data_IF_669252681406
#
_entry.id   IF_669252681406
#
_cell.length_a   1.000
_cell.length_b   1.000
_cell.length_c   1.000
_cell.angle_alpha   90.00
_cell.angle_beta   90.00
_cell.angle_gamma   90.00
#
_symmetry.space_group_name_H-M   'P 1'
#
loop_
_entity.id
_entity.type
_entity.pdbx_description
1 polymer ?
#
# COMPACT_ATOMS: atom_id res chain seq x y z
N UNK A 1 -17.85 12.03 8.59
CA UNK A 1 -18.29 13.13 7.49
C UNK A 1 -18.32 12.13 5.56
N UNK A 2 -16.99 11.85 5.51
CA UNK A 2 -16.47 11.02 4.34
C UNK A 2 -17.15 9.65 3.80
N UNK A 3 -17.11 9.23 4.90
CA UNK A 3 -18.00 7.71 4.65
C UNK A 3 -19.54 7.93 3.99
N UNK A 4 -20.26 9.04 5.16
CA UNK A 4 -21.83 9.16 4.80
C UNK A 4 -21.99 9.57 3.16
N UNK A 5 -20.90 10.70 2.65
CA UNK A 5 -21.03 11.36 1.42
C UNK A 5 -20.73 9.77 0.26
N UNK A 6 -19.72 9.06 0.65
CA UNK A 6 -19.78 7.92 -0.38
C UNK A 6 -20.87 7.17 -0.80
N UNK A 7 -21.52 7.52 0.56
CA UNK A 7 -22.92 6.03 0.50
C UNK A 7 -24.11 7.14 -0.52
N UNK A 8 -23.83 8.40 -0.35
CA UNK A 8 -24.74 8.78 -1.03
C UNK A 8 -24.33 9.11 -2.20
N UNK A 9 -23.30 8.82 -2.87
CA UNK A 9 -22.84 9.17 -4.21
C UNK A 9 -23.62 8.30 -5.18
N UNK A 10 -24.08 8.62 -6.34
CA UNK A 10 -24.33 8.13 -7.17
C UNK A 10 -23.54 7.55 -8.64
N UNK A 11 -22.06 7.40 -8.52
CA UNK A 11 -21.24 6.94 -8.92
C UNK A 11 -20.31 5.90 -8.07
N UNK A 12 -19.78 4.67 -8.35
CA UNK A 12 -18.84 3.70 -7.61
C UNK A 12 -17.78 5.06 -6.67
N UNK A 13 -17.70 4.52 -5.54
CA UNK A 13 -16.84 5.53 -4.76
C UNK A 13 -16.10 4.94 -3.41
N UNK A 14 -14.99 4.65 -3.68
CA UNK A 14 -14.36 3.52 -2.29
C UNK A 14 -13.98 5.18 -1.04
N UNK A 15 -13.53 4.41 0.13
CA UNK A 15 -12.86 5.44 1.26
C UNK A 15 -11.55 5.67 1.46
N UNK A 16 -10.58 5.57 0.57
CA UNK A 16 -9.26 4.94 1.52
C UNK A 16 -9.16 5.74 2.74
N UNK A 17 -7.95 5.21 3.19
CA UNK A 17 -7.42 5.60 4.31
C UNK A 17 -5.85 5.41 3.89
N UNK A 18 -5.27 6.80 3.65
CA UNK A 18 -3.96 6.99 3.27
C UNK A 18 -2.66 7.16 4.70
N UNK A 19 -1.59 6.76 4.18
CA UNK A 19 -0.81 6.77 5.02
C UNK A 19 -0.80 6.07 6.66
N UNK A 20 -1.13 4.86 6.82
CA UNK A 20 -1.64 4.41 8.54
C UNK A 20 -0.04 3.65 8.41
N UNK A 21 0.16 4.52 9.34
CA UNK A 21 1.58 4.53 10.01
C UNK A 21 1.27 3.15 11.15
N UNK A 22 0.10 2.62 11.22
CA UNK A 22 0.26 1.35 12.55
C UNK A 22 -1.04 0.97 12.27
N UNK A 23 -0.75 0.01 12.65
CA UNK A 23 -2.25 -1.42 13.01
C UNK A 23 -3.03 -0.57 13.32
N UNK A 24 -3.16 -0.42 14.26
CA UNK A 24 -3.65 0.35 15.41
C UNK A 24 -4.73 1.42 14.43
N UNK A 25 -4.10 2.51 13.72
CA UNK A 25 -4.41 3.44 13.08
C UNK A 25 -5.06 2.97 11.63
N UNK A 26 -5.10 1.49 10.90
CA UNK A 26 -5.82 1.50 9.97
C UNK A 26 -7.02 0.54 10.55
N UNK A 27 -6.91 0.01 11.73
CA UNK A 27 -8.03 -0.86 11.96
C UNK A 27 -9.22 0.45 13.03
N UNK A 28 -8.79 1.68 13.26
CA UNK A 28 -9.57 2.02 13.36
C UNK A 28 -10.00 2.93 12.26
N UNK A 29 -9.70 2.93 11.53
CA UNK A 29 -9.95 3.60 9.86
C UNK A 29 -10.77 2.43 9.61
N UNK A 30 -10.96 1.23 9.77
CA UNK A 30 -11.37 0.44 9.44
C UNK A 30 -13.02 0.25 10.28
N UNK A 31 -12.81 0.20 11.33
CA UNK A 31 -13.95 0.75 11.86
C UNK A 31 -14.68 1.76 11.97
N UNK A 32 -14.11 2.69 11.52
CA UNK A 32 -15.13 4.08 10.89
C UNK A 32 -15.58 4.03 9.76
N UNK A 33 -15.52 3.00 8.99
CA UNK A 33 -16.43 2.41 7.66
C UNK A 33 -15.31 3.28 6.41
N UNK A 34 -13.92 2.78 7.07
CA UNK A 34 -13.25 2.81 5.59
C UNK A 34 -13.18 1.77 4.77
N UNK A 35 -13.16 1.73 3.60
CA UNK A 35 -13.46 0.26 2.82
C UNK A 35 -11.94 0.15 1.86
N UNK A 36 -11.27 0.89 2.19
CA UNK A 36 -9.34 0.62 1.26
C UNK A 36 -8.57 1.28 2.31
N UNK A 37 -7.13 0.59 2.50
CA UNK A 37 -6.29 0.98 3.82
C UNK A 37 -5.21 0.87 3.18
N UNK A 38 -4.24 2.01 3.52
CA UNK A 38 -2.78 1.85 3.10
C UNK A 38 -1.50 2.05 4.47
N UNK A 39 -0.94 0.44 4.59
CA UNK A 39 0.11 0.17 5.77
C UNK A 39 1.15 0.83 4.79
N UNK A 40 1.84 2.16 5.85
CA UNK A 40 2.82 2.93 5.61
C UNK A 40 3.81 2.26 6.90
N UNK A 41 4.86 1.64 6.45
CA UNK A 41 5.92 1.39 6.69
C UNK A 41 7.05 1.46 6.43
N UNK A 42 6.99 2.72 6.17
CA UNK A 42 8.66 3.21 4.74
C UNK A 42 9.26 3.14 6.11
N UNK A 43 9.24 3.40 7.27
CA UNK A 43 10.35 4.07 8.26
C UNK A 43 11.06 2.98 8.83
N UNK A 44 10.47 1.69 8.35
CA UNK A 44 11.46 0.47 8.88
C UNK A 44 12.33 0.06 8.09
N UNK A 45 12.44 -0.72 8.19
CA UNK A 45 13.72 -1.29 7.12
C UNK A 45 12.89 -1.87 5.77
N UNK A 46 13.37 -2.71 5.36
CA UNK A 46 12.95 -3.65 3.85
C UNK A 46 12.19 -4.61 4.42
N UNK A 47 12.77 -5.76 4.94
CA UNK A 47 12.10 -6.61 5.64
C UNK A 47 11.17 -6.99 6.60
N UNK A 48 11.22 -5.32 7.73
CA UNK A 48 10.38 -5.59 8.47
C UNK A 48 8.82 -4.61 7.75
N UNK A 49 9.30 -3.76 7.15
CA UNK A 49 8.01 -3.30 5.95
C UNK A 49 7.42 -4.11 5.67
N UNK A 50 7.79 -5.69 4.56
CA UNK A 50 7.54 -6.43 4.26
C UNK A 50 6.39 -6.99 5.12
N UNK A 51 7.35 -7.63 6.79
CA UNK A 51 6.21 -8.49 7.24
C UNK A 51 5.22 -7.31 8.04
N UNK A 52 5.34 -6.22 8.45
CA UNK A 52 4.24 -5.42 8.81
C UNK A 52 3.35 -4.92 7.73
N UNK A 53 3.52 -5.37 6.68
CA UNK A 53 2.45 -4.81 5.63
C UNK A 53 1.50 -6.23 5.31
N UNK A 54 2.53 -7.60 5.08
CA UNK A 54 1.97 -8.91 5.25
C UNK A 54 1.13 -8.85 6.39
N UNK A 55 1.21 -8.52 7.68
CA UNK A 55 0.35 -8.52 8.95
C UNK A 55 -0.90 -7.91 8.83
N UNK A 56 -0.81 -6.52 8.20
CA UNK A 56 -1.94 -5.88 7.63
C UNK A 56 -2.63 -6.34 6.24
N UNK A 57 -2.26 -7.31 6.04
CA UNK A 57 -2.67 -7.62 4.33
C UNK A 57 -3.38 -9.05 4.88
N UNK A 58 -2.87 -9.72 5.70
CA UNK A 58 -3.37 -11.49 6.52
C UNK A 58 -4.70 -11.03 7.50
N UNK A 59 -4.54 -9.91 8.13
CA UNK A 59 -5.60 -9.51 8.33
C UNK A 59 -6.87 -8.68 7.53
N UNK A 60 -6.83 -8.32 7.13
CA UNK A 60 -7.87 -7.62 6.21
C UNK A 60 -8.20 -7.81 4.68
N UNK A 61 -7.61 -8.78 4.04
CA UNK A 61 -7.65 -9.29 3.23
C UNK A 61 -9.07 -10.50 2.88
N UNK A 62 -9.08 -10.83 4.13
CA UNK A 62 -10.09 -12.39 4.66
C UNK A 62 -11.50 -11.28 4.60
N UNK A 63 -11.56 -10.29 4.82
CA UNK A 63 -12.53 -9.10 5.07
C UNK A 63 -12.96 -8.27 4.01
N UNK A 64 -12.29 -8.59 2.37
CA UNK A 64 -12.61 -8.02 1.34
C UNK A 64 -11.65 -6.50 1.51
N UNK A 65 -10.90 -5.95 2.40
CA UNK A 65 -10.26 -4.89 2.22
C UNK A 65 -9.71 -4.81 1.56
N UNK A 66 -9.05 -4.06 0.52
CA UNK A 66 -7.76 -3.87 -0.31
C UNK A 66 -6.84 -2.91 0.74
N UNK A 67 -5.76 -3.98 1.09
CA UNK A 67 -4.27 -2.91 1.44
C UNK A 67 -3.41 -2.27 0.19
N UNK A 68 -3.08 -1.07 0.68
CA UNK A 68 -2.26 -0.38 -0.39
C UNK A 68 -0.44 -0.19 0.82
N UNK A 69 0.52 -0.85 0.24
CA UNK A 69 1.57 -0.31 0.72
C UNK A 69 2.66 0.10 0.26
N UNK A 70 3.15 0.74 0.71
CA UNK A 70 4.60 1.67 0.70
C UNK A 70 5.74 1.22 0.66
N UNK A 71 6.56 0.73 -0.31
CA UNK A 71 7.80 0.34 -0.19
C UNK A 71 8.53 1.54 -0.65
N UNK A 72 9.62 1.75 0.16
CA UNK A 72 10.90 3.02 -0.09
C UNK A 72 11.02 3.68 0.82
N UNK A 73 11.72 4.83 0.99
CA UNK A 73 11.61 5.58 2.00
C UNK A 73 11.96 6.95 1.43
N UNK A 74 10.97 7.86 1.46
CA UNK A 74 11.37 9.38 1.15
C UNK A 74 11.91 10.53 1.51
N UNK A 75 13.14 9.66 2.22
CA UNK A 75 14.27 10.64 2.70
C UNK A 75 15.52 10.45 1.36
N UNK A 76 15.25 11.57 0.68
CA UNK A 76 16.22 11.73 -0.63
C UNK A 76 17.36 12.28 -0.12
N UNK A 77 18.90 10.78 -0.27
CA UNK A 77 20.21 11.96 -0.46
C UNK A 77 20.31 11.79 -1.54
N UNK A 78 20.64 13.22 -2.29
CA UNK A 78 20.64 13.25 -3.53
C UNK A 78 21.44 12.96 -4.65
N UNK A 79 22.48 11.92 -4.34
CA UNK A 79 23.55 11.37 -5.31
C UNK A 79 22.95 9.87 -5.53
N UNK A 80 22.09 8.86 -4.55
CA UNK A 80 21.52 7.76 -4.73
C UNK A 80 20.13 7.68 -6.25
N UNK A 81 20.33 8.73 -7.55
CA UNK A 81 19.35 8.93 -7.99
C UNK A 81 19.28 8.69 -9.50
N UNK A 82 20.38 8.01 -9.98
CA UNK A 82 20.38 7.37 -11.29
C UNK A 82 20.83 5.63 -11.14
N UNK A 83 20.97 4.97 -9.97
CA UNK A 83 21.33 3.84 -10.13
C UNK A 83 20.31 2.82 -10.12
N UNK A 84 19.33 3.32 -9.33
CA UNK A 84 17.99 2.77 -8.09
C UNK A 84 16.86 2.45 -9.18
N UNK A 85 16.74 2.93 -10.38
CA UNK A 85 15.64 3.10 -10.90
C UNK A 85 14.88 2.23 -12.07
N UNK A 86 16.02 1.10 -12.61
CA UNK A 86 15.89 0.40 -13.71
C UNK A 86 15.71 -0.90 -13.28
N UNK A 87 16.65 -1.74 -11.96
CA UNK A 87 16.69 -2.37 -11.31
C UNK A 87 15.87 -3.18 -10.20
N UNK A 88 15.69 -2.42 -9.42
CA UNK A 88 15.03 -2.89 -8.18
C UNK A 88 13.65 -2.94 -8.15
N UNK A 89 13.09 -2.11 -8.99
CA UNK A 89 11.76 -1.99 -9.13
C UNK A 89 11.14 -3.46 -9.55
N UNK A 90 11.11 -3.85 -10.90
CA UNK A 90 10.81 -5.37 -10.97
C UNK A 90 10.92 -6.23 -10.18
N UNK A 91 12.16 -6.47 -9.61
CA UNK A 91 12.62 -7.10 -8.78
C UNK A 91 12.14 -7.35 -7.04
N UNK A 92 11.91 -6.09 -6.19
CA UNK A 92 11.42 -6.02 -5.29
C UNK A 92 9.92 -6.62 -5.52
N UNK A 93 9.21 -6.23 -6.67
CA UNK A 93 7.64 -6.33 -7.08
C UNK A 93 8.11 -8.04 -6.99
N UNK A 94 8.66 -8.62 -7.83
CA UNK A 94 8.82 -10.16 -8.19
C UNK A 94 9.16 -10.82 -6.28
N UNK A 95 9.98 -10.46 -5.16
CA UNK A 95 10.13 -10.31 -4.19
C UNK A 95 8.76 -10.77 -3.72
N UNK A 96 7.98 -9.71 -3.33
CA UNK A 96 6.42 -9.62 -2.56
C UNK A 96 5.71 -10.90 -3.40
N UNK A 97 5.56 -10.92 -4.83
CA UNK A 97 4.71 -11.99 -5.24
C UNK A 97 5.46 -13.50 -4.73
N UNK A 98 6.73 -13.31 -4.25
CA UNK A 98 7.36 -14.57 -3.88
C UNK A 98 6.84 -14.88 -2.51
N UNK A 99 6.69 -13.84 -1.55
CA UNK A 99 6.23 -13.56 -0.38
C UNK A 99 4.68 -13.80 -0.40
N UNK A 100 3.60 -14.17 -1.49
CA UNK A 100 2.47 -13.91 -0.82
C UNK A 100 1.90 -13.02 -0.26
N UNK A 101 2.43 -11.71 -0.51
CA UNK A 101 1.91 -10.40 -0.21
C UNK A 101 1.07 -9.82 -1.24
N UNK A 102 -0.52 -9.78 -1.16
CA UNK A 102 -1.05 -9.38 -2.23
C UNK A 102 -1.69 -7.90 -1.38
N UNK A 103 -1.04 -7.01 -1.41
CA UNK A 103 -1.00 -5.39 -1.64
C UNK A 103 -1.35 -4.83 -2.80
N UNK A 104 -2.01 -3.90 -3.02
CA UNK A 104 -1.61 -3.07 -4.23
C UNK A 104 -0.14 -2.13 -3.65
N UNK A 105 0.96 -2.00 -4.60
CA UNK A 105 2.11 -1.64 -4.34
C UNK A 105 2.12 0.28 -4.63
N UNK A 106 2.30 1.29 -3.81
CA UNK A 106 2.51 2.52 -3.98
C UNK A 106 4.07 2.61 -4.38
N UNK A 107 4.83 3.13 -5.01
CA UNK A 107 6.05 3.57 -5.21
C UNK A 107 6.09 5.56 -5.24
N UNK A 108 6.41 5.67 -4.29
CA UNK A 108 6.52 7.06 -4.33
C UNK A 108 8.02 7.29 -4.74
N UNK A 109 8.47 7.41 -5.42
CA UNK A 109 9.36 8.22 -6.51
C UNK A 109 9.23 9.61 -6.40
N UNK A 110 10.25 10.33 -5.41
CA UNK A 110 9.48 12.16 -5.73
C UNK A 110 9.85 12.65 -7.27
N UNK A 111 9.81 11.77 -8.43
CA UNK A 111 9.55 12.16 -9.86
C UNK A 111 8.98 11.47 -10.51
N UNK A 112 8.02 10.40 -10.02
CA UNK A 112 7.28 9.29 -10.74
C UNK A 112 5.88 9.40 -10.00
N UNK A 113 5.13 9.60 -10.47
CA UNK A 113 3.65 9.35 -10.87
C UNK A 113 3.21 8.20 -11.25
N UNK A 114 3.56 7.31 -10.70
CA UNK A 114 3.64 6.06 -11.80
C UNK A 114 2.49 4.99 -10.93
N UNK A 115 1.61 4.54 -11.05
CA UNK A 115 0.51 3.94 -10.31
C UNK A 115 0.78 2.29 -10.79
N UNK A 116 1.40 1.29 -10.01
CA UNK A 116 1.21 -0.25 -10.57
C UNK A 116 0.33 -0.79 -9.51
N UNK A 117 -0.43 -1.47 -10.81
CA UNK A 117 -1.53 -2.53 -10.72
C UNK A 117 -0.88 -3.82 -10.44
N UNK A 118 -1.10 -4.46 -9.56
CA UNK A 118 -1.08 -6.38 -9.29
C UNK A 118 -2.58 -6.70 -9.40
N UNK A 119 -3.05 -6.46 -10.84
CA UNK A 119 -4.30 -6.86 -10.88
C UNK A 119 -3.98 -8.43 -10.96
N UNK A 120 -5.32 -9.18 -9.82
CA UNK A 120 -5.29 -10.66 -10.28
C UNK A 120 -5.47 -11.24 -11.61
N UNK A 121 -4.94 -12.12 -12.18
CA UNK A 121 -5.74 -13.20 -12.98
C UNK A 121 -6.72 -14.27 -12.50
N UNK A 122 -7.89 -14.14 -12.22
CA UNK A 122 -9.23 -14.81 -11.67
C UNK A 122 -8.43 -16.40 -13.00
N UNK A 123 -8.00 -17.86 -11.76
CA UNK A 123 -8.19 -18.85 -12.33
C UNK A 123 -9.74 -19.70 -11.36
#
# INVERSE_FOLDING_TARGET
MMVSMAQKATVPVITHWDHGRSMEIIHNAWTHGMNSLMRDASAFDFEENIRLTKEAVDFFHPLGIPVEAELGHVVMKPFMRKRWRAITIPILTRRLNLLNVRAVIHWLSPSATSMGFIRQSHN
#
